data_IF_514299530936
#
_entry.id   IF_514299530936
#
_cell.length_a   1.000
_cell.length_b   1.000
_cell.length_c   1.000
_cell.angle_alpha   90.00
_cell.angle_beta   90.00
_cell.angle_gamma   90.00
#
_symmetry.space_group_name_H-M   'P 1'
#
loop_
_entity.id
_entity.type
_entity.pdbx_description
1 polymer ?
#
# COMPACT_ATOMS: atom_id res chain seq x y z
N UNK A 1 -4.17 13.14 1.97
CA UNK A 1 -4.33 12.07 1.95
C UNK A 1 -4.14 11.48 0.19
N UNK A 2 -2.90 11.19 0.18
CA UNK A 2 -3.03 10.76 -2.02
C UNK A 2 -3.98 9.51 -2.19
N UNK A 3 -4.38 9.56 -3.36
CA UNK A 3 -5.26 8.72 -3.95
C UNK A 3 -4.40 7.27 -3.93
N UNK A 4 -3.09 7.09 -3.57
CA UNK A 4 -2.60 6.49 -3.63
C UNK A 4 -2.49 5.59 -2.56
N UNK A 5 -2.94 5.99 -1.25
CA UNK A 5 -2.73 5.46 -0.30
C UNK A 5 -4.76 5.03 0.49
N UNK A 6 -5.37 5.51 -0.57
CA UNK A 6 -7.28 5.20 -0.36
C UNK A 6 -7.03 4.10 -1.32
N UNK A 7 -6.20 3.86 -2.14
CA UNK A 7 -6.58 2.66 -3.19
C UNK A 7 -5.94 1.27 -2.63
N UNK A 8 -4.90 1.71 -1.58
CA UNK A 8 -3.88 0.75 -0.82
C UNK A 8 -4.91 -0.28 0.71
N UNK A 9 -5.38 1.01 0.84
CA UNK A 9 -6.85 0.34 2.45
C UNK A 9 -8.05 -0.25 1.61
N UNK A 10 -8.59 -0.30 0.31
CA UNK A 10 -8.96 -1.21 -0.16
C UNK A 10 -9.24 -2.57 -0.35
N UNK A 11 -7.77 -2.41 -0.42
CA UNK A 11 -7.24 -4.14 -1.19
C UNK A 11 -7.26 -4.81 0.22
N UNK A 12 -7.42 -5.05 1.18
CA UNK A 12 -7.07 -5.80 2.44
C UNK A 12 -7.80 -7.12 2.78
N UNK A 13 -8.02 -8.07 1.74
CA UNK A 13 -8.59 -9.00 1.49
C UNK A 13 -8.46 -10.01 2.95
N UNK A 14 -9.37 -10.36 3.50
CA UNK A 14 -9.73 -11.14 4.32
C UNK A 14 -9.53 -12.69 4.39
N UNK A 15 -8.41 -13.34 5.01
CA UNK A 15 -8.28 -14.75 4.74
C UNK A 15 -9.44 -15.38 4.64
N UNK A 16 -10.41 -15.86 4.57
CA UNK A 16 -11.72 -16.10 3.96
C UNK A 16 -11.60 -15.80 2.83
N UNK A 17 -11.71 -14.32 2.04
CA UNK A 17 -11.77 -13.75 0.86
C UNK A 17 -10.41 -14.82 -0.02
N UNK A 18 -9.31 -14.74 0.70
CA UNK A 18 -7.83 -15.49 -0.40
C UNK A 18 -8.48 -16.86 -0.47
N UNK A 19 -8.63 -17.45 0.55
CA UNK A 19 -9.38 -18.91 0.10
C UNK A 19 -10.22 -19.42 -1.07
N UNK A 20 -11.43 -18.41 -0.91
CA UNK A 20 -12.18 -18.62 -1.79
C UNK A 20 -11.35 -17.92 -3.37
N UNK A 21 -10.82 -16.81 -3.34
CA UNK A 21 -9.96 -16.42 -4.99
C UNK A 21 -9.08 -17.72 -5.38
N UNK A 22 -8.37 -18.32 -4.03
CA UNK A 22 -7.30 -19.25 -4.92
C UNK A 22 -8.38 -20.65 -5.30
N UNK A 23 -9.71 -20.46 -4.77
CA UNK A 23 -10.49 -21.90 -5.46
C UNK A 23 -11.23 -21.54 -6.39
N UNK A 24 -11.48 -19.95 -7.04
CA UNK A 24 -11.97 -19.65 -7.67
C UNK A 24 -11.15 -19.65 -9.47
N UNK A 25 -9.96 -19.48 -8.73
CA UNK A 25 -8.81 -19.21 -9.94
C UNK A 25 -8.40 -20.71 -10.35
N UNK A 26 -8.83 -22.24 -9.42
CA UNK A 26 -8.60 -23.40 -10.04
C UNK A 26 -10.07 -24.01 -10.90
N UNK A 27 -11.02 -23.02 -10.92
CA UNK A 27 -12.05 -23.54 -11.74
C UNK A 27 -12.05 -22.86 -12.75
N UNK A 28 -12.72 -23.35 -14.09
CA UNK A 28 -12.63 -23.04 -15.32
C UNK A 28 -13.31 -21.65 -15.88
N UNK A 29 -14.48 -21.75 -14.90
CA UNK A 29 -15.60 -20.38 -14.72
C UNK A 29 -14.92 -19.88 -13.39
N UNK A 30 -14.39 -18.55 -13.57
CA UNK A 30 -14.30 -17.43 -12.28
C UNK A 30 -15.59 -16.89 -11.42
N UNK A 31 -16.09 -17.73 -10.85
CA UNK A 31 -17.56 -16.94 -10.27
C UNK A 31 -16.66 -16.41 -8.98
N UNK A 32 -17.34 -14.87 -8.86
CA UNK A 32 -16.92 -14.45 -7.70
C UNK A 32 -17.90 -14.68 -6.46
N UNK A 33 -17.88 -14.11 -5.26
CA UNK A 33 -19.09 -13.91 -4.15
C UNK A 33 -19.26 -12.90 -4.17
N UNK A 34 -20.65 -12.76 -3.96
CA UNK A 34 -21.28 -10.92 -4.34
C UNK A 34 -20.94 -9.63 -3.78
N UNK A 35 -19.75 -9.92 -3.09
CA UNK A 35 -18.59 -8.46 -2.67
C UNK A 35 -17.48 -8.40 -3.73
N UNK A 36 -17.54 -9.33 -3.99
CA UNK A 36 -15.94 -9.27 -5.08
C UNK A 36 -16.61 -9.41 -6.26
N UNK A 37 -17.57 -9.52 -6.26
CA UNK A 37 -18.61 -9.78 -7.75
C UNK A 37 -19.28 -7.97 -8.07
N UNK A 38 -19.57 -7.32 -7.06
CA UNK A 38 -19.54 -5.54 -7.31
C UNK A 38 -18.23 -5.13 -7.43
N UNK A 39 -17.30 -5.20 -6.78
CA UNK A 39 -16.02 -4.82 -6.90
C UNK A 39 -15.35 -5.08 -8.46
N UNK A 40 -15.62 -6.45 -9.03
CA UNK A 40 -15.04 -6.99 -9.97
C UNK A 40 -16.40 -5.42 -11.30
N UNK A 41 -17.11 -5.34 -10.93
CA UNK A 41 -17.90 -4.66 -11.99
C UNK A 41 -18.02 -3.26 -11.80
N UNK A 42 -17.55 -3.04 -10.79
CA UNK A 42 -17.14 -1.72 -10.44
C UNK A 42 -15.49 -1.12 -11.14
N UNK A 43 -14.52 -2.23 -11.01
CA UNK A 43 -13.25 -2.05 -11.76
C UNK A 43 -13.76 -2.28 -13.42
N UNK A 44 -14.35 -3.17 -13.93
CA UNK A 44 -14.76 -3.26 -15.43
C UNK A 44 -15.55 -2.13 -15.70
N UNK A 45 -16.31 -1.49 -15.08
CA UNK A 45 -16.57 -0.22 -15.28
C UNK A 45 -15.80 0.80 -15.63
N UNK A 46 -15.39 1.16 -14.58
CA UNK A 46 -13.84 2.30 -14.69
C UNK A 46 -13.27 1.99 -15.64
N UNK A 47 -12.34 0.81 -15.77
CA UNK A 47 -11.54 0.49 -16.96
C UNK A 47 -12.49 0.86 -18.37
N UNK A 48 -13.74 0.57 -18.66
CA UNK A 48 -14.67 0.44 -19.86
C UNK A 48 -14.17 2.49 -20.45
N UNK A 49 -15.23 3.18 -18.81
CA UNK A 49 -15.10 4.08 -19.08
C UNK A 49 -13.54 5.08 -19.42
N UNK A 50 -12.58 4.76 -18.47
CA UNK A 50 -10.95 4.90 -18.85
C UNK A 50 -10.70 5.15 -20.18
N UNK A 51 -11.49 3.84 -20.52
CA UNK A 51 -10.70 3.02 -22.08
C UNK A 51 -11.49 4.41 -23.20
N UNK A 52 -12.51 4.40 -23.25
CA UNK A 52 -13.33 5.19 -23.82
C UNK A 52 -12.71 6.74 -23.71
N UNK A 53 -12.89 6.71 -22.45
CA UNK A 53 -11.97 8.51 -22.95
C UNK A 53 -10.95 9.07 -23.59
N UNK A 54 -10.07 8.37 -23.05
CA UNK A 54 -8.67 7.96 -23.98
C UNK A 54 -8.94 8.10 -25.43
N UNK A 55 -10.24 7.13 -25.73
CA UNK A 55 -9.95 6.76 -27.03
C UNK A 55 -10.79 6.54 -28.09
N UNK A 56 -11.39 8.08 -27.33
CA UNK A 56 -12.99 8.54 -28.15
C UNK A 56 -12.97 9.23 -29.50
N UNK A 57 -11.26 10.33 -28.90
CA UNK A 57 -10.90 11.28 -30.32
C UNK A 57 -10.52 10.76 -31.17
N UNK A 58 -9.48 9.37 -31.43
CA UNK A 58 -9.17 8.49 -32.14
C UNK A 58 -10.25 7.76 -32.49
N UNK A 59 -11.33 6.78 -31.95
CA UNK A 59 -12.14 6.75 -33.01
C UNK A 59 -13.09 7.73 -33.84
N UNK A 60 -13.41 8.90 -33.23
CA UNK A 60 -14.10 9.89 -33.77
C UNK A 60 -13.19 10.52 -34.87
N UNK A 61 -11.59 10.84 -35.03
CA UNK A 61 -11.02 11.02 -36.03
C UNK A 61 -11.16 9.72 -36.89
N UNK A 62 -10.93 8.83 -36.71
CA UNK A 62 -10.84 7.89 -37.55
C UNK A 62 -11.66 7.40 -38.06
N UNK A 63 -13.53 7.60 -37.87
CA UNK A 63 -14.63 7.78 -38.43
C UNK A 63 -14.52 8.62 -39.64
N UNK A 64 -14.19 9.79 -39.02
CA UNK A 64 -14.34 11.11 -39.48
C UNK A 64 -13.36 10.75 -41.38
N UNK A 65 -12.11 10.09 -41.15
CA UNK A 65 -11.08 9.76 -41.84
C UNK A 65 -11.81 8.93 -43.01
N UNK A 66 -12.74 7.98 -42.43
CA UNK A 66 -13.54 7.08 -43.80
C UNK A 66 -14.71 7.77 -44.49
N UNK A 67 -15.19 8.26 -43.37
CA UNK A 67 -16.88 9.18 -43.73
C UNK A 67 -16.83 9.95 -44.74
N UNK A 68 -15.99 11.31 -44.55
CA UNK A 68 -15.89 12.22 -44.75
C UNK A 68 -15.29 12.08 -46.80
N UNK A 69 -14.24 11.32 -46.66
CA UNK A 69 -14.29 10.70 -48.69
C UNK A 69 -15.26 10.15 -48.97
N UNK A 70 -15.53 9.50 -48.54
CA UNK A 70 -16.72 8.42 -48.95
C UNK A 70 -17.99 9.32 -49.57
N UNK A 71 -18.31 10.36 -48.08
CA UNK A 71 -19.79 11.25 -48.80
C UNK A 71 -18.96 12.64 -49.47
N UNK A 72 -18.01 12.51 -49.91
CA UNK A 72 -17.50 13.38 -50.49
C UNK A 72 -17.24 12.92 -52.35
N UNK A 73 -16.65 11.58 -52.44
CA UNK A 73 -16.29 10.75 -53.52
C UNK A 73 -17.50 10.64 -54.09
N UNK A 74 -18.45 9.73 -53.51
CA UNK A 74 -19.21 9.11 -53.95
C UNK A 74 -20.66 9.48 -53.58
N UNK A 75 -21.42 10.23 -54.92
CA UNK A 75 -22.54 10.99 -54.86
C UNK A 75 -23.39 10.05 -55.39
N UNK A 76 -23.91 8.92 -55.75
CA UNK A 76 -24.86 7.78 -55.96
C UNK A 76 -26.20 8.10 -55.09
N UNK A 77 -27.26 8.14 -55.61
CA UNK A 77 -28.82 8.08 -54.50
C UNK A 77 -28.66 6.94 -53.39
N UNK A 78 -28.15 5.72 -54.00
CA UNK A 78 -27.77 4.81 -52.94
C UNK A 78 -27.32 4.78 -51.40
N UNK A 79 -25.89 6.01 -51.87
CA UNK A 79 -25.27 6.59 -50.54
C UNK A 79 -25.92 7.10 -49.87
N UNK A 80 -26.48 7.91 -50.27
CA UNK A 80 -27.66 8.98 -49.69
C UNK A 80 -28.63 7.69 -48.66
N UNK A 81 -28.85 6.76 -48.89
CA UNK A 81 -29.43 5.44 -48.49
C UNK A 81 -28.74 5.27 -47.02
N UNK A 82 -27.32 4.86 -47.55
CA UNK A 82 -26.08 4.10 -47.23
C UNK A 82 -26.08 5.20 -45.51
N UNK A 83 -25.85 7.00 -45.75
CA UNK A 83 -25.97 7.73 -44.54
C UNK A 83 -26.65 7.60 -43.51
N UNK A 84 -28.06 7.34 -43.99
CA UNK A 84 -29.22 6.77 -43.12
C UNK A 84 -29.30 6.48 -42.30
N UNK A 85 -28.98 4.67 -42.33
CA UNK A 85 -28.68 3.38 -41.95
C UNK A 85 -27.73 3.37 -40.85
N UNK A 86 -26.00 3.42 -41.76
CA UNK A 86 -24.77 3.42 -41.57
C UNK A 86 -24.53 4.69 -40.52
N UNK A 87 -24.16 5.04 -41.60
CA UNK A 87 -23.33 6.54 -40.94
C UNK A 87 -23.84 7.60 -39.97
N UNK A 88 -24.85 7.73 -39.68
CA UNK A 88 -26.11 8.40 -38.95
C UNK A 88 -26.01 8.00 -37.35
N UNK A 89 -26.64 6.73 -37.53
CA UNK A 89 -26.43 6.29 -36.33
C UNK A 89 -25.62 5.76 -35.31
N UNK A 90 -24.53 5.77 -35.98
CA UNK A 90 -23.08 5.62 -35.59
C UNK A 90 -22.67 6.50 -35.06
N UNK A 91 -22.24 8.15 -35.50
CA UNK A 91 -22.19 9.47 -35.31
C UNK A 91 -23.20 9.66 -33.98
N UNK A 92 -24.36 9.28 -34.09
CA UNK A 92 -25.26 9.91 -32.67
C UNK A 92 -24.62 8.63 -31.80
N UNK A 93 -24.02 7.48 -31.85
CA UNK A 93 -23.71 6.83 -30.60
C UNK A 93 -22.54 7.34 -29.95
N UNK A 94 -21.39 7.38 -31.18
CA UNK A 94 -20.48 8.34 -31.05
C UNK A 94 -20.44 9.70 -30.31
N UNK A 95 -21.07 10.05 -30.33
CA UNK A 95 -22.01 11.53 -29.71
C UNK A 95 -21.59 11.13 -28.54
N UNK A 96 -22.73 10.57 -28.19
CA UNK A 96 -23.50 10.08 -27.01
C UNK A 96 -22.53 9.58 -26.03
N UNK A 97 -21.97 8.85 -26.84
CA UNK A 97 -20.33 8.44 -25.99
C UNK A 97 -19.45 9.24 -25.08
N UNK A 98 -18.75 10.33 -26.25
CA UNK A 98 -18.23 11.69 -26.01
C UNK A 98 -19.20 12.24 -24.83
N UNK A 99 -20.23 12.46 -24.99
CA UNK A 99 -21.04 13.49 -23.98
C UNK A 99 -21.28 12.06 -22.80
N UNK A 100 -20.91 11.39 -22.15
CA UNK A 100 -20.65 10.46 -21.30
C UNK A 100 -19.52 10.91 -20.58
N UNK A 101 -18.23 11.43 -21.09
CA UNK A 101 -17.25 11.72 -21.02
C UNK A 101 -16.48 13.26 -20.50
N UNK A 102 -17.66 13.70 -21.07
CA UNK A 102 -17.68 14.95 -20.93
C UNK A 102 -18.34 15.67 -19.51
N UNK A 103 -19.50 15.33 -19.45
CA UNK A 103 -20.78 15.64 -18.73
C UNK A 103 -21.04 14.77 -17.59
N UNK A 104 -20.37 15.13 -16.14
CA UNK A 104 -20.39 14.68 -15.02
C UNK A 104 -21.84 13.81 -14.84
N UNK A 105 -23.14 14.65 -15.20
CA UNK A 105 -24.22 14.11 -14.46
C UNK A 105 -24.62 13.11 -15.71
N UNK A 106 -23.91 12.81 -17.01
CA UNK A 106 -24.26 11.58 -17.55
C UNK A 106 -23.64 9.82 -17.52
N UNK A 107 -22.50 10.61 -16.71
CA UNK A 107 -21.17 9.53 -16.24
C UNK A 107 -22.20 8.46 -15.17
N UNK A 108 -22.80 8.46 -14.60
CA UNK A 108 -23.85 7.40 -14.07
C UNK A 108 -24.45 6.51 -14.99
N UNK A 109 -25.11 7.33 -16.27
CA UNK A 109 -25.59 6.84 -16.96
C UNK A 109 -24.63 6.12 -17.95
N UNK A 110 -23.54 6.07 -18.16
CA UNK A 110 -22.66 5.77 -19.13
C UNK A 110 -23.22 4.48 -20.21
N UNK A 111 -23.20 3.39 -18.99
CA UNK A 111 -23.21 2.22 -19.20
C UNK A 111 -24.96 1.53 -20.24
N UNK A 112 -25.43 2.38 -19.81
CA UNK A 112 -27.09 2.36 -20.44
C UNK A 112 -26.59 3.18 -22.41
N UNK A 113 -26.23 4.23 -21.68
CA UNK A 113 -25.94 5.38 -23.46
C UNK A 113 -24.97 3.89 -24.43
N UNK A 114 -24.12 3.40 -23.39
CA UNK A 114 -23.71 2.38 -24.14
C UNK A 114 -24.19 1.38 -25.20
N UNK A 115 -25.34 0.43 -24.06
CA UNK A 115 -26.00 -0.49 -24.84
C UNK A 115 -26.84 -0.10 -25.81
N UNK A 116 -27.81 1.19 -25.67
CA UNK A 116 -28.22 1.96 -26.45
C UNK A 116 -27.57 2.23 -27.65
N UNK A 117 -26.09 2.95 -27.86
CA UNK A 117 -25.30 3.45 -28.77
C UNK A 117 -25.10 2.21 -29.88
N UNK A 118 -24.40 0.83 -29.25
CA UNK A 118 -24.57 -0.31 -29.93
C UNK A 118 -25.77 -0.99 -30.12
N UNK A 119 -27.20 -0.87 -29.69
CA UNK A 119 -28.68 -1.15 -30.35
C UNK A 119 -28.81 -0.19 -31.59
N UNK A 120 -28.71 0.60 -31.27
CA UNK A 120 -29.50 2.13 -32.65
C UNK A 120 -28.03 1.34 -34.26
N UNK A 121 -26.64 1.51 -33.38
CA UNK A 121 -25.88 1.57 -34.65
C UNK A 121 -25.93 -0.14 -35.28
N UNK A 122 -26.84 -1.17 -34.54
CA UNK A 122 -26.43 -2.65 -35.16
C UNK A 122 -28.13 -2.44 -35.89
N UNK A 123 -28.55 -1.93 -35.29
CA UNK A 123 -30.29 -1.72 -35.92
C UNK A 123 -29.94 -1.12 -37.15
N UNK A 124 -29.57 -0.27 -37.56
CA UNK A 124 -29.15 0.59 -38.55
C UNK A 124 -28.25 -0.09 -39.42
N UNK A 125 -27.14 -0.85 -39.12
CA UNK A 125 -26.04 -1.15 -40.61
C UNK A 125 -27.07 -2.43 -40.39
N UNK A 126 -27.58 -3.62 -39.60
CA UNK A 126 -28.45 -4.53 -39.89
C UNK A 126 -29.97 -4.37 -40.98
N UNK A 127 -30.04 -2.77 -40.59
CA UNK A 127 -31.24 -2.89 -41.50
C UNK A 127 -30.73 -2.32 -42.90
N UNK A 128 -29.45 -1.66 -43.16
CA UNK A 128 -28.79 -0.85 -44.21
C UNK A 128 -28.85 -2.57 -45.23
N UNK A 129 -28.29 -3.15 -44.27
CA UNK A 129 -27.55 -4.38 -45.40
C UNK A 129 -29.10 -5.36 -46.00
N UNK A 130 -29.88 -5.26 -45.36
CA UNK A 130 -31.23 -5.71 -45.74
C UNK A 130 -31.40 -5.14 -47.10
N UNK A 131 -31.87 -3.99 -47.23
CA UNK A 131 -32.30 -3.34 -47.57
C UNK A 131 -31.97 -2.62 -48.92
N UNK A 132 -30.57 -2.89 -49.06
CA UNK A 132 -29.83 -2.48 -50.42
C UNK A 132 -28.78 -3.73 -50.23
N UNK A 133 -29.10 -5.33 -49.92
CA UNK A 133 -28.29 -6.63 -50.39
C UNK A 133 -27.85 -6.82 -51.84
N UNK A 134 -28.22 -6.13 -52.63
CA UNK A 134 -27.68 -6.68 -53.85
C UNK A 134 -26.68 -5.06 -54.38
N UNK A 135 -26.63 -4.32 -53.84
CA UNK A 135 -25.63 -2.92 -54.04
C UNK A 135 -24.57 -3.10 -53.07
N UNK A 136 -23.48 -2.09 -53.63
CA UNK A 136 -22.54 -1.83 -52.99
C UNK A 136 -22.64 -1.45 -51.08
N UNK A 137 -24.01 -0.30 -51.23
CA UNK A 137 -23.54 -0.32 -49.78
C UNK A 137 -24.46 -0.97 -48.97
N UNK A 138 -24.70 -1.84 -49.07
CA UNK A 138 -25.74 -3.23 -48.87
C UNK A 138 -24.43 -4.10 -47.75
N UNK A 139 -23.46 -4.14 -48.66
CA UNK A 139 -22.36 -4.87 -48.51
C UNK A 139 -21.33 -4.45 -47.62
N UNK A 140 -21.61 -2.97 -47.77
CA UNK A 140 -20.90 -2.02 -46.96
C UNK A 140 -21.07 -2.01 -45.31
N UNK A 141 -22.80 -2.13 -45.15
CA UNK A 141 -23.41 -2.18 -43.91
C UNK A 141 -22.93 -3.69 -43.07
N UNK A 142 -23.37 -4.56 -44.21
CA UNK A 142 -23.47 -6.00 -43.61
C UNK A 142 -21.63 -6.07 -42.92
N UNK A 143 -20.73 -5.65 -43.80
CA UNK A 143 -19.22 -5.34 -42.52
C UNK A 143 -18.93 -4.53 -41.65
N UNK A 144 -19.72 -3.47 -41.37
CA UNK A 144 -20.24 -2.30 -40.67
C UNK A 144 -20.64 -3.06 -39.56
N UNK A 145 -21.97 -4.29 -39.66
CA UNK A 145 -21.89 -4.75 -38.26
C UNK A 145 -21.19 -5.82 -37.53
N UNK A 146 -20.40 -6.26 -38.53
CA UNK A 146 -19.28 -7.33 -38.00
C UNK A 146 -18.39 -6.30 -37.07
N UNK A 147 -17.64 -5.40 -37.30
CA UNK A 147 -16.60 -4.27 -36.80
C UNK A 147 -17.56 -4.15 -35.66
N UNK A 148 -18.84 -3.46 -35.65
CA UNK A 148 -19.37 -3.27 -34.00
C UNK A 148 -19.89 -3.79 -33.19
N UNK A 149 -19.77 -5.46 -33.99
CA UNK A 149 -19.67 -6.71 -32.77
C UNK A 149 -18.34 -6.83 -32.20
N UNK A 150 -17.23 -6.89 -33.08
CA UNK A 150 -16.09 -6.92 -33.00
C UNK A 150 -15.35 -5.67 -31.69
N UNK A 151 -15.77 -4.66 -31.83
CA UNK A 151 -15.52 -3.24 -31.39
C UNK A 151 -16.37 -3.21 -29.68
N UNK A 152 -17.62 -3.96 -29.60
CA UNK A 152 -18.09 -3.98 -28.60
C UNK A 152 -18.01 -5.21 -27.38
N UNK A 153 -17.16 -6.72 -28.15
CA UNK A 153 -16.85 -7.79 -27.39
C UNK A 153 -15.28 -7.79 -27.02
N UNK A 154 -15.14 -7.20 -27.67
CA UNK A 154 -13.41 -7.11 -27.90
C UNK A 154 -12.55 -6.18 -27.10
N UNK A 155 -12.91 -4.81 -27.77
CA UNK A 155 -11.77 -3.82 -28.08
C UNK A 155 -12.93 -2.76 -26.51
N UNK A 156 -14.04 -3.09 -26.55
CA UNK A 156 -15.06 -2.09 -25.13
C UNK A 156 -15.03 -3.65 -24.31
N UNK A 157 -14.92 -4.81 -24.08
CA UNK A 157 -14.94 -5.60 -23.29
C UNK A 157 -16.53 -5.56 -22.53
N UNK A 158 -17.57 -5.27 -23.37
CA UNK A 158 -18.81 -5.56 -22.60
C UNK A 158 -18.89 -6.66 -21.95
N UNK A 159 -19.92 -6.74 -20.91
CA UNK A 159 -20.40 -7.96 -20.48
C UNK A 159 -20.72 -8.70 -21.63
N UNK A 160 -20.82 -9.92 -22.13
CA UNK A 160 -20.96 -10.88 -23.01
C UNK A 160 -22.61 -11.40 -23.10
N UNK A 161 -23.03 -11.30 -21.83
CA UNK A 161 -24.66 -11.70 -22.04
C UNK A 161 -24.87 -10.66 -21.90
N UNK A 162 -25.18 -9.31 -21.72
CA UNK A 162 -25.89 -8.11 -21.59
C UNK A 162 -25.91 -7.86 -23.33
N UNK A 163 -24.32 -7.72 -23.91
CA UNK A 163 -23.80 -7.25 -25.13
C UNK A 163 -25.09 -8.70 -26.34
N UNK A 164 -24.34 -9.80 -26.40
CA UNK A 164 -25.14 -10.90 -26.77
C UNK A 164 -26.76 -10.52 -26.88
N UNK A 165 -27.42 -9.91 -25.85
CA UNK A 165 -29.17 -9.84 -25.44
C UNK A 165 -29.10 -8.69 -26.48
N UNK A 166 -28.22 -7.66 -26.40
CA UNK A 166 -28.40 -5.84 -27.29
C UNK A 166 -28.37 -6.38 -28.50
N UNK A 167 -27.46 -7.17 -29.52
CA UNK A 167 -27.41 -7.58 -30.40
C UNK A 167 -28.58 -8.44 -31.21
N UNK A 168 -29.24 -9.27 -30.20
CA UNK A 168 -30.49 -10.18 -30.81
C UNK A 168 -31.39 -9.40 -30.70
N UNK A 169 -31.87 -7.80 -29.87
CA UNK A 169 -32.61 -7.08 -30.11
C UNK A 169 -32.52 -6.48 -30.87
N UNK A 170 -31.59 -5.93 -31.55
CA UNK A 170 -31.09 -4.93 -32.62
C UNK A 170 -31.82 -5.81 -33.85
N UNK A 171 -31.36 -6.72 -33.92
CA UNK A 171 -31.71 -8.05 -35.00
C UNK A 171 -32.98 -8.14 -35.58
N UNK A 172 -33.34 -8.53 -33.93
CA UNK A 172 -35.33 -9.35 -34.52
C UNK A 172 -35.98 -7.49 -34.44
N UNK A 173 -35.15 -6.57 -33.96
CA UNK A 173 -36.37 -4.95 -34.48
C UNK A 173 -35.83 -4.35 -35.86
N UNK A 174 -34.53 -4.80 -36.30
CA UNK A 174 -34.27 -4.57 -37.74
C UNK A 174 -35.36 -5.54 -38.85
N UNK A 175 -35.39 -6.90 -38.31
CA UNK A 175 -36.25 -7.87 -39.10
C UNK A 175 -37.60 -7.28 -38.83
N UNK A 176 -38.06 -7.09 -37.68
CA UNK A 176 -39.30 -6.76 -37.85
C UNK A 176 -40.01 -5.55 -38.68
N UNK A 177 -38.71 -4.34 -39.13
CA UNK A 177 -39.11 -3.51 -39.92
C UNK A 177 -39.10 -3.38 -41.00
N UNK A 178 -38.41 -4.79 -41.41
CA UNK A 178 -38.06 -5.43 -42.95
C UNK A 178 -39.23 -5.82 -43.42
N UNK A 179 -40.12 -6.53 -42.80
CA UNK A 179 -41.18 -7.48 -42.43
C UNK A 179 -41.90 -6.23 -43.07
N UNK A 180 -42.68 -5.34 -42.52
CA UNK A 180 -43.49 -4.25 -41.92
C UNK A 180 -43.66 -3.49 -43.59
N UNK A 181 -42.26 -2.97 -44.15
CA UNK A 181 -41.70 -2.71 -45.18
C UNK A 181 -41.89 -3.26 -46.34
N UNK A 182 -42.37 -4.54 -45.97
CA UNK A 182 -42.39 -5.41 -46.96
C UNK A 182 -40.72 -5.85 -47.71
N UNK A 183 -39.69 -5.50 -47.53
CA UNK A 183 -38.13 -5.40 -47.97
C UNK A 183 -37.81 -7.39 -47.86
N UNK A 184 -37.49 -7.54 -49.19
CA UNK A 184 -36.91 -8.62 -49.90
C UNK A 184 -35.56 -9.10 -48.39
N UNK A 185 -36.35 -10.03 -48.01
CA UNK A 185 -35.46 -10.64 -46.97
C UNK A 185 -34.64 -11.96 -47.32
N UNK A 186 -33.28 -11.74 -47.78
CA UNK A 186 -32.54 -13.28 -47.44
C UNK A 186 -31.56 -13.59 -46.61
N UNK A 187 -32.47 -14.13 -45.62
CA UNK A 187 -32.41 -15.18 -44.58
C UNK A 187 -30.83 -15.61 -44.62
N UNK A 188 -30.29 -16.87 -45.63
CA UNK A 188 -28.90 -16.98 -46.19
C UNK A 188 -27.73 -15.99 -45.75
N UNK A 189 -28.32 -14.88 -46.15
CA UNK A 189 -27.06 -13.46 -46.40
C UNK A 189 -27.33 -13.24 -44.49
N UNK A 190 -28.47 -13.11 -44.10
CA UNK A 190 -28.90 -12.60 -42.53
C UNK A 190 -27.32 -13.62 -41.78
N UNK A 191 -27.85 -14.70 -41.73
CA UNK A 191 -27.47 -15.90 -40.89
C UNK A 191 -26.14 -15.40 -40.81
N UNK A 192 -25.06 -15.38 -42.58
CA UNK A 192 -23.62 -15.13 -42.73
C UNK A 192 -23.29 -14.10 -42.55
N UNK A 193 -23.97 -12.72 -42.50
CA UNK A 193 -23.32 -11.55 -42.21
C UNK A 193 -23.40 -11.39 -40.59
N UNK A 194 -24.33 -11.88 -40.15
CA UNK A 194 -24.55 -11.37 -38.57
C UNK A 194 -24.23 -12.53 -37.27
N UNK A 195 -24.96 -13.95 -37.93
CA UNK A 195 -25.52 -15.16 -36.70
C UNK A 195 -23.89 -15.53 -36.31
N UNK A 196 -23.17 -15.85 -37.71
CA UNK A 196 -21.94 -16.33 -37.63
C UNK A 196 -21.02 -15.57 -36.94
N UNK A 197 -20.50 -13.76 -36.95
CA UNK A 197 -19.93 -13.42 -36.58
C UNK A 197 -20.43 -12.82 -34.97
N UNK A 198 -21.60 -12.59 -34.74
CA UNK A 198 -22.32 -12.57 -33.35
C UNK A 198 -22.12 -14.12 -32.63
N UNK A 199 -21.85 -15.18 -33.01
CA UNK A 199 -21.47 -16.25 -32.14
C UNK A 199 -20.10 -16.33 -31.94
N UNK A 200 -19.44 -15.99 -33.11
CA UNK A 200 -17.84 -15.46 -32.86
C UNK A 200 -17.21 -14.85 -31.80
N UNK A 201 -17.72 -13.63 -31.99
CA UNK A 201 -17.57 -12.99 -31.26
C UNK A 201 -18.41 -12.96 -29.38
N UNK A 202 -19.04 -13.60 -29.38
CA UNK A 202 -19.43 -14.19 -28.33
C UNK A 202 -18.62 -15.00 -27.19
N UNK A 203 -18.50 -16.20 -28.03
CA UNK A 203 -17.13 -17.00 -27.46
C UNK A 203 -16.14 -16.34 -27.61
N UNK A 204 -15.59 -15.38 -27.87
CA UNK A 204 -14.40 -14.80 -27.82
C UNK A 204 -15.14 -13.77 -26.56
N UNK A 205 -15.87 -12.92 -26.66
CA UNK A 205 -16.69 -11.98 -25.41
C UNK A 205 -16.28 -12.92 -24.02
N UNK A 206 -16.65 -13.74 -23.91
CA UNK A 206 -16.66 -14.90 -22.84
C UNK A 206 -15.06 -15.16 -22.10
N UNK A 207 -14.52 -15.36 -23.28
CA UNK A 207 -12.67 -16.43 -22.85
C UNK A 207 -11.73 -14.67 -22.29
N UNK A 208 -12.79 -13.65 -23.41
CA UNK A 208 -11.96 -12.15 -22.88
C UNK A 208 -12.55 -11.58 -21.09
N UNK A 209 -13.63 -11.99 -20.70
CA UNK A 209 -14.11 -11.90 -19.11
C UNK A 209 -13.75 -12.62 -18.70
N UNK A 210 -13.61 -14.25 -19.06
CA UNK A 210 -12.94 -15.09 -18.21
C UNK A 210 -11.15 -14.53 -17.61
N UNK A 211 -10.85 -14.72 -18.56
CA UNK A 211 -9.45 -13.40 -18.39
C UNK A 211 -9.05 -12.39 -17.41
N UNK A 212 -10.53 -11.56 -17.91
CA UNK A 212 -10.40 -10.16 -17.18
C UNK A 212 -10.58 -10.71 -15.91
N UNK A 213 -11.45 -11.51 -15.31
CA UNK A 213 -11.17 -12.10 -13.80
C UNK A 213 -10.92 -12.61 -13.27
N UNK A 214 -9.85 -13.70 -14.06
CA UNK A 214 -8.38 -13.90 -13.32
C UNK A 214 -7.71 -12.93 -13.17
N UNK A 215 -7.25 -12.25 -13.95
CA UNK A 215 -6.09 -10.97 -13.99
C UNK A 215 -6.81 -10.32 -13.09
N UNK A 216 -7.88 -9.61 -12.43
CA UNK A 216 -8.48 -9.45 -11.44
C UNK A 216 -7.80 -9.63 -10.20
N UNK A 217 -8.26 -11.33 -9.90
CA UNK A 217 -8.14 -11.92 -8.71
C UNK A 217 -6.45 -11.92 -8.77
N UNK A 218 -5.81 -12.52 -9.27
CA UNK A 218 -4.33 -12.77 -9.55
C UNK A 218 -3.93 -10.88 -8.52
N UNK A 219 -4.42 -10.07 -9.63
CA UNK A 219 -3.91 -8.66 -8.87
C UNK A 219 -4.24 -8.69 -7.49
N UNK A 220 -5.33 -8.86 -6.96
CA UNK A 220 -5.59 -8.77 -5.77
C UNK A 220 -4.78 -9.39 -5.02
N UNK A 221 -4.99 -11.37 -5.39
CA UNK A 221 -3.78 -11.82 -4.33
C UNK A 221 -2.36 -10.95 -4.43
N UNK A 222 -1.82 -10.91 -6.02
CA UNK A 222 -0.26 -10.22 -5.49
C UNK A 222 -0.22 -8.92 -4.95
N UNK A 223 -1.75 -8.32 -4.85
CA UNK A 223 -1.46 -6.82 -3.50
C UNK A 223 -1.52 -7.74 -2.50
N UNK A 224 -1.94 -8.49 -2.00
CA UNK A 224 -1.76 -8.64 -0.27
C UNK A 224 -0.88 -9.18 -0.34
N UNK A 225 -0.87 -10.31 -0.89
CA UNK A 225 1.10 -10.66 -0.67
C UNK A 225 1.99 -10.14 -0.67
N UNK A 226 2.50 -9.03 -1.69
CA UNK A 226 3.44 -7.79 -1.59
C UNK A 226 2.92 -7.20 -0.29
N UNK A 227 1.68 -6.82 0.15
CA UNK A 227 1.57 -5.96 1.87
C UNK A 227 2.30 -6.42 2.79
N UNK A 228 1.44 -7.40 2.80
CA UNK A 228 2.62 -8.69 3.82
C UNK A 228 4.29 -8.72 3.84
N UNK A 229 4.79 -9.53 2.39
CA UNK A 229 6.25 -9.11 2.28
C UNK A 229 6.85 -7.57 2.77
N UNK A 230 6.14 -6.77 2.70
CA UNK A 230 6.37 -5.67 3.12
C UNK A 230 6.66 -5.01 4.40
N UNK A 231 5.41 -5.93 5.27
CA UNK A 231 5.26 -6.01 7.31
C UNK A 231 6.11 -6.90 7.17
N UNK A 232 6.30 -7.52 6.57
CA UNK A 232 7.53 -8.67 7.22
C UNK A 232 9.02 -8.27 7.02
N UNK A 233 9.23 -7.47 5.90
CA UNK A 233 10.93 -6.73 5.45
C UNK A 233 10.95 -5.70 6.64
N UNK A 234 9.78 -4.81 6.89
CA UNK A 234 9.96 -4.05 8.11
C UNK A 234 9.69 -4.44 9.03
N UNK A 235 9.38 -5.51 9.93
CA UNK A 235 9.77 -6.19 10.85
C UNK A 235 10.78 -6.53 10.68
N UNK A 236 11.74 -7.42 10.01
CA UNK A 236 13.10 -8.08 9.94
C UNK A 236 14.00 -6.95 10.06
N UNK A 237 13.85 -5.82 9.37
CA UNK A 237 14.44 -4.00 9.61
C UNK A 237 14.70 -4.17 10.86
N UNK A 238 13.98 -4.17 11.87
CA UNK A 238 13.69 -3.45 13.21
C UNK A 238 14.38 -4.64 13.73
N UNK A 239 14.16 -5.61 13.61
CA UNK A 239 14.75 -6.66 14.59
C UNK A 239 16.38 -6.75 14.46
N UNK A 240 16.94 -6.75 13.43
CA UNK A 240 18.18 -6.23 12.83
C UNK A 240 18.83 -5.28 13.61
N UNK A 241 18.28 -4.73 13.24
CA UNK A 241 18.85 -3.02 13.74
C UNK A 241 18.76 -2.94 15.46
N UNK A 242 18.04 -3.67 16.08
CA UNK A 242 17.85 -4.04 17.70
C UNK A 242 19.13 -4.88 18.04
N UNK A 243 19.07 -5.99 16.87
CA UNK A 243 20.34 -6.66 17.40
C UNK A 243 21.58 -6.21 17.13
N UNK A 244 21.97 -5.07 15.91
CA UNK A 244 23.37 -4.67 15.96
C UNK A 244 23.18 -3.60 16.64
N UNK A 245 22.16 -3.00 17.69
CA UNK A 245 22.41 -2.16 18.45
C UNK A 245 22.92 -3.37 20.01
N UNK A 246 22.46 -4.09 20.29
CA UNK A 246 23.11 -5.12 21.44
C UNK A 246 24.26 -5.73 21.28
N UNK A 247 24.86 -5.58 19.88
CA UNK A 247 26.12 -6.31 19.44
C UNK A 247 27.23 -5.32 19.17
N UNK A 248 26.53 -4.14 19.05
CA UNK A 248 27.71 -2.94 19.38
C UNK A 248 28.03 -2.90 21.08
N UNK A 249 26.55 -2.44 21.95
CA UNK A 249 26.86 -2.54 22.98
C UNK A 249 27.93 -3.93 24.15
N UNK A 250 27.34 -5.20 23.83
CA UNK A 250 28.28 -6.28 24.15
C UNK A 250 29.65 -6.23 23.80
N UNK A 251 29.80 -5.20 22.54
CA UNK A 251 31.45 -4.81 22.11
C UNK A 251 32.10 -4.03 22.95
N UNK A 252 31.49 -3.24 23.85
CA UNK A 252 31.93 -1.86 24.58
C UNK A 252 32.02 -2.60 25.92
N UNK A 253 31.11 -3.43 26.23
CA UNK A 253 31.38 -4.19 27.82
C UNK A 253 32.27 -5.27 27.83
N UNK A 254 32.44 -5.67 26.51
CA UNK A 254 33.40 -6.70 26.79
C UNK A 254 34.97 -6.57 26.93
N UNK A 255 35.71 -7.63 27.43
CA UNK A 255 37.01 -7.51 28.12
C UNK A 255 37.39 -7.32 29.42
N UNK A 256 38.88 -7.51 29.82
CA UNK A 256 39.00 -7.51 31.16
C UNK A 256 38.72 -5.87 31.43
N UNK A 257 38.05 -5.42 32.07
CA UNK A 257 37.81 -3.75 32.40
C UNK A 257 37.21 -3.86 33.60
N UNK A 258 37.99 -2.97 34.14
CA UNK A 258 37.82 -2.43 35.67
C UNK A 258 36.27 -1.57 35.70
N UNK A 259 35.72 -1.88 36.86
CA UNK A 259 34.62 -1.55 36.93
C UNK A 259 34.25 0.28 36.62
N UNK A 260 35.34 1.16 36.59
CA UNK A 260 35.17 2.18 36.29
C UNK A 260 35.50 2.40 35.00
N UNK A 261 36.23 2.24 34.01
CA UNK A 261 36.36 1.87 32.61
C UNK A 261 34.75 1.07 32.42
N UNK A 262 34.27 0.13 32.37
CA UNK A 262 33.11 -0.37 32.20
C UNK A 262 32.16 0.47 32.27
N UNK A 263 31.57 1.64 33.46
CA UNK A 263 31.02 2.22 33.52
C UNK A 263 31.02 3.51 32.53
N UNK A 264 32.09 3.92 32.75
CA UNK A 264 32.79 4.94 31.41
C UNK A 264 32.30 5.04 29.91
N UNK A 265 32.73 3.48 30.08
CA UNK A 265 32.19 2.94 28.30
C UNK A 265 30.48 2.81 27.77
N UNK A 266 30.36 2.40 28.76
CA UNK A 266 28.66 2.45 29.02
C UNK A 266 27.94 3.95 28.84
N UNK A 267 28.65 4.83 30.12
CA UNK A 267 27.71 6.41 29.39
C UNK A 267 28.68 6.78 28.08
N UNK A 268 29.15 6.30 27.66
CA UNK A 268 30.12 6.77 26.43
C UNK A 268 29.15 6.62 25.15
N UNK A 269 28.69 5.05 25.66
CA UNK A 269 27.75 4.43 24.44
C UNK A 269 26.20 5.37 24.79
N UNK A 270 26.00 5.78 25.93
CA UNK A 270 24.33 5.59 26.31
C UNK A 270 24.56 7.60 25.39
N UNK A 271 25.26 8.50 25.38
CA UNK A 271 25.33 9.72 25.11
C UNK A 271 25.46 9.49 23.46
N UNK A 272 25.81 8.43 22.54
CA UNK A 272 26.15 8.26 21.09
C UNK A 272 24.91 7.60 20.97
N UNK A 273 24.52 6.69 21.29
CA UNK A 273 22.96 6.04 20.90
C UNK A 273 21.69 6.10 21.73
N UNK A 274 21.90 6.32 22.69
CA UNK A 274 20.58 7.12 23.32
C UNK A 274 20.33 8.23 23.58
N UNK A 275 20.84 9.09 23.15
CA UNK A 275 20.75 10.70 23.61
C UNK A 275 21.37 11.13 24.92
N UNK A 276 21.28 10.91 25.72
CA UNK A 276 21.94 11.18 27.04
C UNK A 276 22.76 12.99 26.33
N UNK A 277 22.50 13.52 27.02
CA UNK A 277 23.53 14.61 27.15
C UNK A 277 24.67 14.63 28.14
N UNK A 278 23.93 14.40 29.68
CA UNK A 278 24.85 14.55 30.71
C UNK A 278 24.87 13.03 31.75
N UNK A 279 25.64 12.49 32.27
CA UNK A 279 25.19 11.27 32.81
C UNK A 279 26.50 11.22 34.25
N UNK A 280 25.86 10.35 34.67
CA UNK A 280 26.65 9.72 35.96
C UNK A 280 26.32 8.06 36.39
N UNK A 281 27.60 7.41 37.01
CA UNK A 281 27.39 6.16 37.15
C UNK A 281 28.10 5.80 38.28
N UNK A 282 27.37 5.39 39.52
CA UNK A 282 27.62 5.19 40.91
C UNK A 282 28.05 3.84 41.09
N UNK A 283 28.83 3.22 42.07
CA UNK A 283 28.32 2.02 42.35
C UNK A 283 28.45 2.05 44.04
N UNK A 284 27.44 0.94 44.28
CA UNK A 284 27.19 0.76 45.54
C UNK A 284 28.58 0.46 46.52
N UNK A 285 28.60 1.10 47.83
CA UNK A 285 29.88 0.53 48.24
C UNK A 285 29.24 0.99 49.77
N UNK A 286 28.61 -0.78 50.58
CA UNK A 286 28.19 -0.24 51.70
C UNK A 286 27.06 0.09 51.67
N UNK A 287 26.43 1.32 52.37
CA UNK A 287 25.52 2.36 52.18
C UNK A 287 25.56 3.63 51.48
N UNK A 288 26.83 3.78 50.91
CA UNK A 288 26.72 4.99 50.19
C UNK A 288 27.04 4.20 48.44
N UNK A 289 26.96 5.79 47.60
CA UNK A 289 26.70 5.54 46.20
C UNK A 289 28.06 6.36 45.40
N UNK A 290 29.22 5.37 44.99
CA UNK A 290 30.33 6.46 45.48
C UNK A 290 30.50 6.74 43.44
N UNK A 291 30.95 7.83 43.09
CA UNK A 291 30.30 7.52 41.31
C UNK A 291 31.83 7.39 40.88
N UNK A 292 31.80 6.38 39.97
CA UNK A 292 33.14 5.50 39.18
C UNK A 292 33.01 6.43 37.88
N UNK A 293 32.40 6.77 37.19
CA UNK A 293 32.26 7.36 35.88
C UNK A 293 31.27 8.82 35.74
N UNK A 294 31.56 9.71 34.86
CA UNK A 294 30.74 10.73 34.46
C UNK A 294 31.03 11.07 33.39
N UNK A 295 30.16 11.84 32.75
CA UNK A 295 29.99 12.82 31.57
C UNK A 295 29.35 13.85 31.21
N UNK A 296 29.67 15.06 31.10
CA UNK A 296 29.04 16.44 31.14
C UNK A 296 28.85 16.51 32.14
N UNK A 297 29.36 16.67 33.45
CA UNK A 297 28.88 16.95 34.53
C UNK A 297 29.45 18.52 34.99
N UNK A 298 28.83 19.36 35.64
CA UNK A 298 29.50 20.53 36.11
C UNK A 298 28.92 21.26 37.29
N UNK A 299 29.93 22.30 37.99
CA UNK A 299 29.48 23.12 39.29
C UNK A 299 28.98 21.96 40.72
N UNK A 300 28.13 22.13 41.23
CA UNK A 300 28.07 21.20 42.44
C UNK A 300 27.57 19.86 42.31
N UNK A 301 26.89 19.46 40.89
CA UNK A 301 27.12 17.79 40.89
C UNK A 301 28.30 17.37 40.45
N UNK A 302 29.24 18.11 39.81
CA UNK A 302 30.37 17.50 39.77
C UNK A 302 31.36 17.41 41.01
N UNK A 303 31.45 18.30 41.80
CA UNK A 303 31.88 17.98 43.25
C UNK A 303 30.99 16.82 44.19
N UNK A 304 29.91 16.62 43.56
CA UNK A 304 28.98 15.40 44.88
C UNK A 304 29.83 14.22 44.21
N UNK A 305 30.54 13.47 44.42
CA UNK A 305 31.52 12.12 44.53
C UNK A 305 31.34 11.05 45.40
N UNK A 306 30.46 11.31 46.32
CA UNK A 306 30.01 10.27 47.09
C UNK A 306 28.45 10.66 47.74
N UNK A 307 27.32 9.90 48.15
CA UNK A 307 25.58 10.19 47.88
C UNK A 307 25.18 8.76 48.85
N UNK A 308 24.27 9.23 49.98
CA UNK A 308 23.72 8.27 50.63
C UNK A 308 22.56 7.38 49.78
N UNK A 309 23.10 6.02 49.99
CA UNK A 309 22.12 4.97 49.09
C UNK A 309 20.64 4.93 49.32
N UNK A 310 20.47 5.94 50.39
CA UNK A 310 18.95 5.43 50.75
C UNK A 310 18.07 7.07 50.86
N UNK A 311 19.28 8.05 50.43
CA UNK A 311 18.73 9.27 49.71
C UNK A 311 18.19 10.29 48.62
N UNK A 312 17.40 11.09 48.39
CA UNK A 312 17.38 11.56 47.35
C UNK A 312 16.61 10.91 46.34
N UNK A 313 16.87 11.07 44.60
CA UNK A 313 16.47 10.10 43.58
C UNK A 313 16.90 9.11 43.12
N UNK A 314 18.05 8.74 43.66
CA UNK A 314 18.78 8.00 43.41
C UNK A 314 18.65 6.82 44.72
N UNK A 315 19.00 7.14 45.57
CA UNK A 315 17.88 6.41 46.70
C UNK A 315 16.98 5.71 46.64
N UNK A 316 15.46 6.46 46.16
CA UNK A 316 14.44 5.97 45.83
C UNK A 316 14.37 5.37 44.25
N UNK A 317 14.88 5.19 43.12
CA UNK A 317 15.10 3.95 42.12
C UNK A 317 16.21 3.19 42.56
N UNK A 318 16.67 3.09 43.78
CA UNK A 318 17.36 2.11 43.65
C UNK A 318 16.56 0.83 44.78
N UNK A 319 15.73 1.58 45.99
CA UNK A 319 14.96 0.51 46.61
C UNK A 319 13.32 0.30 45.48
N UNK A 320 12.82 1.01 44.58
CA UNK A 320 12.11 0.71 43.97
C UNK A 320 12.74 -0.88 42.57
N UNK A 321 14.09 -0.73 42.76
CA UNK A 321 14.57 -1.66 41.83
C UNK A 321 13.96 -1.33 40.42
N UNK A 322 13.19 -0.17 40.01
CA UNK A 322 13.19 0.10 38.50
C UNK A 322 13.32 0.90 37.51
N UNK A 323 13.34 1.07 36.53
CA UNK A 323 14.25 1.80 35.35
C UNK A 323 13.06 3.52 35.79
N UNK A 324 13.31 4.28 36.23
CA UNK A 324 12.75 5.31 36.56
C UNK A 324 12.86 7.12 35.70
N UNK A 325 11.79 7.19 35.04
CA UNK A 325 12.11 8.51 33.93
C UNK A 325 11.18 9.97 35.29
N UNK A 326 12.27 10.53 35.39
CA UNK A 326 11.56 11.79 36.30
C UNK A 326 11.68 12.81 35.58
N UNK A 327 10.39 13.80 34.97
CA UNK A 327 10.03 14.65 34.55
C UNK A 327 10.49 15.61 35.57
N UNK A 328 10.43 17.08 34.88
CA UNK A 328 10.30 18.33 36.15
C UNK A 328 11.15 18.30 37.42
N UNK A 329 12.64 18.07 36.85
CA UNK A 329 13.87 17.63 37.72
C UNK A 329 14.12 18.72 38.34
N UNK A 330 14.22 18.96 40.64
CA UNK A 330 14.16 20.00 40.54
C UNK A 330 15.55 21.21 40.29
N UNK A 331 15.21 22.35 40.44
CA UNK A 331 16.61 23.39 40.23
C UNK A 331 17.39 23.17 41.00
N UNK A 332 18.66 22.91 40.37
CA UNK A 332 20.45 22.61 40.70
C UNK A 332 20.33 21.11 41.35
N UNK A 333 19.32 20.33 41.14
CA UNK A 333 19.27 19.31 40.85
C UNK A 333 20.87 18.89 39.83
N UNK A 334 21.24 18.85 38.64
CA UNK A 334 21.57 18.40 37.66
C UNK A 334 21.23 19.87 36.84
N UNK A 335 22.58 20.31 36.21
CA UNK A 335 22.18 21.81 35.07
C UNK A 335 22.99 21.09 33.60
N UNK A 336 22.40 21.34 33.05
CA UNK A 336 23.22 20.69 31.47
C UNK A 336 23.82 22.43 30.88
N UNK A 337 25.12 22.21 31.52
CA UNK A 337 25.69 23.47 30.83
C UNK A 337 26.69 23.53 29.10
N UNK A 338 26.05 24.08 28.63
CA UNK A 338 26.13 24.73 27.15
C UNK A 338 27.18 25.76 27.03
N UNK A 339 27.68 26.16 26.10
CA UNK A 339 28.23 27.54 25.34
C UNK A 339 27.43 28.73 25.46
N UNK A 340 25.72 28.79 25.50
CA UNK A 340 25.18 29.60 25.83
C UNK A 340 24.60 29.72 27.21
N UNK A 341 24.89 28.85 28.07
CA UNK A 341 24.59 29.04 29.62
C UNK A 341 24.14 28.13 30.21
N UNK A 342 23.24 27.49 31.44
CA UNK A 342 23.21 26.45 31.99
C UNK A 342 21.83 26.37 32.33
N UNK A 343 20.93 25.35 31.87
CA UNK A 343 19.76 24.73 31.68
C UNK A 343 19.52 23.52 32.72
N UNK A 344 18.08 23.64 33.15
CA UNK A 344 17.89 22.42 33.68
C UNK A 344 17.32 21.03 32.52
N UNK A 345 17.75 20.06 32.66
CA UNK A 345 17.85 19.13 32.12
C UNK A 345 16.20 18.69 31.91
N UNK A 346 15.06 18.60 31.03
CA UNK A 346 13.70 18.02 30.99
C UNK A 346 13.32 16.53 31.72
N UNK A 347 14.15 16.01 31.47
CA UNK A 347 13.94 14.59 32.10
C UNK A 347 15.46 13.99 32.50
N UNK A 348 14.97 13.15 33.65
CA UNK A 348 16.61 12.13 33.97
C UNK A 348 15.78 11.32 34.31
N UNK A 349 16.47 10.18 34.10
CA UNK A 349 16.41 8.96 33.79
C UNK A 349 17.76 8.07 34.87
N UNK A 350 16.69 7.73 35.98
CA UNK A 350 17.58 6.68 36.59
C UNK A 350 17.29 4.56 36.67
N UNK A 351 18.48 4.60 36.35
CA UNK A 351 18.69 3.33 36.33
C UNK A 351 19.40 2.86 36.86
N UNK A 352 18.61 1.96 38.25
CA UNK A 352 19.35 0.80 38.92
C UNK A 352 19.91 -0.63 38.04
N UNK A 353 21.24 -0.53 38.79
CA UNK A 353 21.95 -2.11 38.30
C UNK A 353 22.17 -2.75 39.25
N UNK A 354 21.33 -4.28 38.80
CA UNK A 354 20.95 -4.91 39.84
C UNK A 354 21.29 -6.64 39.14
N UNK A 355 21.94 -7.26 40.26
CA UNK A 355 22.31 -8.69 39.44
C UNK A 355 21.65 -9.84 40.54
N UNK A 356 20.52 -10.35 40.34
CA UNK A 356 19.66 -11.04 41.37
C UNK A 356 18.61 -10.16 42.08
N UNK A 357 19.08 -10.34 43.40
CA UNK A 357 18.36 -9.48 44.57
C UNK A 357 19.55 -7.89 45.17
N UNK A 358 20.74 -8.59 44.48
CA UNK A 358 22.02 -7.75 45.10
C UNK A 358 21.86 -6.27 44.02
N UNK A 359 21.79 -5.36 44.92
CA UNK A 359 21.91 -3.98 43.72
C UNK A 359 24.03 -3.52 43.34
N UNK A 360 24.08 -3.07 42.55
CA UNK A 360 25.37 -3.03 42.31
C UNK A 360 25.64 -1.12 42.36
N UNK A 361 24.96 -1.02 41.66
CA UNK A 361 24.86 1.04 41.54
C UNK A 361 24.00 1.10 40.94
N UNK A 362 24.06 1.83 40.44
CA UNK A 362 22.95 3.34 39.25
C UNK A 362 23.86 4.07 38.65
N UNK A 363 22.59 3.93 37.06
CA UNK A 363 23.51 5.00 36.17
C UNK A 363 22.27 5.95 36.25
N UNK A 364 22.33 7.22 36.27
CA UNK A 364 21.42 8.54 36.09
C UNK A 364 22.41 9.26 34.69
N UNK A 365 20.97 9.30 34.03
CA UNK A 365 21.63 10.12 32.63
C UNK A 365 20.39 11.06 32.26
N UNK A 366 20.49 12.11 31.72
CA UNK A 366 19.73 12.88 31.57
C UNK A 366 19.45 13.84 30.23
N UNK A 367 18.63 14.40 29.60
CA UNK A 367 18.83 15.24 27.90
C UNK A 367 17.36 16.26 28.66
N UNK A 368 17.15 17.17 27.29
CA UNK A 368 16.29 18.54 27.30
C UNK A 368 14.94 17.86 27.20
N UNK A 369 14.98 16.56 26.20
CA UNK A 369 13.69 16.43 25.68
C UNK A 369 12.87 14.85 26.71
N UNK A 370 13.80 14.20 27.30
CA UNK A 370 13.48 13.06 27.98
C UNK A 370 13.77 12.06 26.64
N UNK A 371 13.70 10.78 27.02
CA UNK A 371 13.45 9.24 26.59
C UNK A 371 12.44 8.62 26.26
N UNK A 372 12.57 8.59 24.73
CA UNK A 372 11.03 7.75 24.19
C UNK A 372 10.99 6.55 24.80
N UNK A 373 10.05 5.67 24.54
CA UNK A 373 9.68 4.36 24.83
C UNK A 373 10.90 3.89 24.17
N UNK A 374 10.95 3.50 23.00
CA UNK A 374 11.83 3.06 22.50
C UNK A 374 13.60 3.22 23.29
N UNK A 375 13.82 3.74 23.71
CA UNK A 375 14.90 4.10 24.05
C UNK A 375 15.31 3.28 25.88
N UNK A 376 13.61 3.84 26.28
CA UNK A 376 13.62 3.70 27.68
C UNK A 376 14.28 1.63 27.52
N UNK A 377 12.85 0.79 26.31
CA UNK A 377 13.01 -0.24 26.15
C UNK A 377 14.91 -0.70 25.70
N UNK A 378 15.35 0.08 24.75
CA UNK A 378 16.67 -0.30 24.72
C UNK A 378 17.11 -0.35 26.05
N UNK A 379 17.53 0.41 27.07
CA UNK A 379 18.12 0.47 28.15
C UNK A 379 17.74 -0.77 29.35
N UNK A 380 16.60 -1.19 29.09
CA UNK A 380 16.26 -2.04 29.97
C UNK A 380 16.64 -3.67 29.24
N UNK A 381 16.61 -3.06 28.35
CA UNK A 381 17.19 -4.80 27.61
C UNK A 381 18.83 -4.84 27.75
N UNK A 382 19.67 -3.69 27.77
CA UNK A 382 21.24 -3.66 28.35
C UNK A 382 21.50 -4.27 29.83
N UNK A 383 20.03 -4.17 30.77
CA UNK A 383 20.29 -3.95 32.17
C UNK A 383 20.95 -5.35 32.25
N UNK A 384 20.16 -6.86 31.62
CA UNK A 384 21.35 -7.82 32.26
C UNK A 384 22.51 -7.74 31.94
N UNK A 385 23.05 -7.56 30.29
CA UNK A 385 24.30 -7.70 30.11
C UNK A 385 25.51 -7.01 30.49
N UNK A 386 25.11 -5.80 31.37
CA UNK A 386 25.65 -4.51 32.12
C UNK A 386 25.54 -5.29 33.28
N UNK A 387 24.93 -5.48 34.21
CA UNK A 387 25.09 -6.04 35.16
C UNK A 387 25.43 -7.29 35.46
N UNK A 388 25.70 -8.26 34.79
CA UNK A 388 26.41 -9.35 34.76
C UNK A 388 27.78 -8.87 34.67
N UNK A 389 28.20 -8.02 33.73
CA UNK A 389 29.83 -7.72 33.31
C UNK A 389 30.00 -6.92 34.56
N UNK A 390 29.53 -5.96 35.26
CA UNK A 390 29.94 -5.15 36.02
C UNK A 390 30.07 -5.96 37.27
N UNK A 391 28.97 -6.98 37.70
CA UNK A 391 29.64 -7.69 38.92
C UNK A 391 30.72 -8.65 38.72
N UNK A 392 31.06 -9.43 37.26
CA UNK A 392 32.09 -10.13 36.81
C UNK A 392 33.19 -9.29 37.29
N UNK A 393 33.55 -7.57 36.99
CA UNK A 393 34.60 -6.94 37.19
C UNK A 393 34.94 -6.21 38.38
N UNK A 394 34.06 -6.23 39.24
CA UNK A 394 33.95 -6.03 40.58
C UNK A 394 34.45 -7.19 41.73
N UNK A 395 34.39 -8.76 40.97
CA UNK A 395 35.23 -9.82 41.66
C UNK A 395 36.04 -9.87 41.44
N UNK A 396 36.29 -9.84 39.90
CA UNK A 396 38.04 -9.78 39.45
C UNK A 396 38.38 -8.75 40.37
N UNK A 397 38.42 -7.22 40.35
CA UNK A 397 39.32 -6.18 41.41
C UNK A 397 39.27 -6.64 42.56
N UNK A 398 38.19 -7.48 43.23
CA UNK A 398 38.39 -7.94 44.62
C UNK A 398 39.75 -8.75 44.81
N UNK A 399 39.45 -9.89 44.13
CA UNK A 399 40.42 -11.17 43.83
C UNK A 399 41.88 -10.50 43.96
N UNK A 400 42.20 -9.71 42.71
CA UNK A 400 43.67 -8.63 42.51
C UNK A 400 43.88 -7.52 43.60
N UNK A 401 43.19 -6.99 44.43
CA UNK A 401 43.27 -6.41 45.57
C UNK A 401 43.62 -7.54 47.10
N UNK A 402 42.80 -9.12 46.61
CA UNK A 402 43.45 -9.79 47.82
C UNK A 402 44.64 -10.41 47.49
N UNK A 403 44.93 -10.37 46.17
CA UNK A 403 46.04 -11.35 45.86
C UNK A 403 47.40 -10.43 46.29
N UNK A 404 47.07 -9.04 45.70
CA UNK A 404 48.38 -8.33 45.97
C UNK A 404 48.51 -7.58 47.73
N UNK A 405 47.83 -7.76 48.30
CA UNK A 405 47.91 -7.76 49.96
C UNK A 405 49.13 -8.51 50.52
N UNK A 406 48.39 -9.95 50.36
CA UNK A 406 49.67 -11.21 50.29
C UNK A 406 50.31 -11.51 49.88
N UNK A 407 50.64 -10.62 48.77
CA UNK A 407 52.49 -10.49 48.20
C UNK A 407 53.19 -9.17 49.45
N UNK A 408 52.59 -8.87 49.54
CA UNK A 408 53.27 -7.55 49.93
C UNK A 408 53.33 -7.77 51.89
N UNK A 409 52.81 -8.68 52.36
CA UNK A 409 52.83 -9.26 53.81
C UNK A 409 53.97 -10.51 53.86
#
# INVERSE_FOLDING_TARGET
>A
MNDAEQFQTDQTIDPQQESILRDALNTFMVQFDRDLEQRYKQHSHDRTLDLINRSIYLMLGLYLLVVVPVILIVKTPEMAAWRNYGVYPIAVALVGLWSCTRLDWLRPYAIIVMYLALWLSLSGTILGGIRFNSSFPGQVSSFESIYLLIIAFSILRLPPRQTLITAIIAAVFALAISVITALNIHLLLIMLSFSIPLMICTVNGYILDISARRNFANNLLLAHESAQLNRWRAQAEKDANRQQQLNLFMGQIAGNLTPSQLLERVLGYLVQHVGAKIGAAYMLEGNQLIRKASWALSGEAQAREVVPADEGLLGAALNQRLLIQQHQVPKHYLDLETGQGKSPPGAVLLWPLIQGDHPLGIIEIANFEGFDQEQQTLISELHHPLSFSLQSAQHRQHLLDQSGKTANA
#
